data_IF_357962882882
#
_entry.id   IF_357962882882
#
_cell.length_a   1.000
_cell.length_b   1.000
_cell.length_c   1.000
_cell.angle_alpha   90.00
_cell.angle_beta   90.00
_cell.angle_gamma   90.00
#
_symmetry.space_group_name_H-M   'P 1'
#
loop_
_entity.id
_entity.type
_entity.pdbx_description
1 polymer ?
#
# COMPACT_ATOMS: atom_id res chain seq x y z
N UNK A 1 16.16 -7.88 -22.76
CA UNK A 1 16.24 -7.32 -21.66
C UNK A 1 15.36 -5.81 -21.25
N UNK A 2 15.49 -5.34 -22.01
CA UNK A 2 15.03 -3.75 -22.04
C UNK A 2 13.33 -3.44 -22.04
N UNK A 3 12.54 -4.75 -22.25
CA UNK A 3 11.27 -4.64 -22.46
C UNK A 3 10.61 -5.52 -20.76
N UNK A 4 11.45 -5.96 -20.05
CA UNK A 4 10.73 -5.98 -18.90
C UNK A 4 11.08 -5.31 -17.83
N UNK A 5 12.26 -4.59 -18.42
CA UNK A 5 12.59 -3.32 -17.16
C UNK A 5 11.52 -1.88 -17.14
N UNK A 6 11.20 -1.75 -18.33
CA UNK A 6 9.78 -0.43 -18.70
C UNK A 6 8.56 -1.39 -18.34
N UNK A 7 8.64 -2.36 -18.52
CA UNK A 7 7.23 -3.02 -17.84
C UNK A 7 6.88 -2.97 -16.20
N UNK A 8 8.08 -3.16 -15.44
CA UNK A 8 7.74 -2.88 -14.15
C UNK A 8 7.86 -1.83 -13.56
N UNK A 9 8.80 -0.66 -14.29
CA UNK A 9 9.00 0.60 -14.06
C UNK A 9 7.01 0.82 -14.76
N UNK A 10 6.25 0.88 -15.64
CA UNK A 10 4.82 0.76 -15.72
C UNK A 10 4.04 0.47 -14.94
N UNK A 11 3.71 -0.59 -14.16
CA UNK A 11 2.97 -1.35 -13.63
C UNK A 11 3.69 -0.70 -11.62
N UNK A 12 4.61 -0.51 -11.38
CA UNK A 12 5.25 0.29 -10.62
C UNK A 12 4.49 1.85 -10.79
N UNK A 13 4.47 2.41 -11.48
CA UNK A 13 3.64 4.14 -11.45
C UNK A 13 2.55 3.58 -11.17
N UNK A 14 2.19 2.43 -11.97
CA UNK A 14 0.17 2.44 -11.89
C UNK A 14 0.16 2.27 -10.55
N UNK A 15 1.02 1.51 -9.90
CA UNK A 15 0.49 0.87 -8.43
C UNK A 15 0.24 2.27 -7.24
N UNK A 16 1.20 2.84 -7.78
CA UNK A 16 1.61 3.99 -6.82
C UNK A 16 0.26 5.27 -7.17
N UNK A 17 -0.10 4.98 -8.40
CA UNK A 17 -1.23 5.80 -9.05
C UNK A 17 -2.86 5.52 -8.26
N UNK A 18 -2.64 4.14 -8.17
CA UNK A 18 -3.80 3.63 -7.84
C UNK A 18 -4.12 4.02 -6.28
N UNK A 19 -3.20 3.81 -5.62
CA UNK A 19 -3.15 4.12 -3.85
C UNK A 19 -3.08 5.41 -3.95
N UNK A 20 -2.58 6.28 -4.63
CA UNK A 20 -3.06 7.90 -4.68
C UNK A 20 -4.95 8.16 -4.79
N UNK A 21 -5.29 7.36 -5.54
CA UNK A 21 -6.73 7.76 -6.32
C UNK A 21 -7.37 6.75 -4.83
N UNK A 22 -7.28 6.10 -4.42
CA UNK A 22 -7.43 5.50 -3.06
C UNK A 22 -7.87 6.29 -1.71
N UNK A 23 -6.54 7.22 -1.60
CA UNK A 23 -6.21 7.65 -0.84
C UNK A 23 -7.21 8.91 -0.55
N UNK A 24 -6.98 9.72 -1.41
CA UNK A 24 -8.08 10.83 -2.27
C UNK A 24 -9.55 10.45 -1.50
N UNK A 25 -9.75 9.42 -2.88
CA UNK A 25 -11.31 9.35 -2.50
C UNK A 25 -11.88 8.65 -0.98
N UNK A 26 -11.35 7.72 -0.15
CA UNK A 26 -11.47 7.64 1.14
C UNK A 26 -11.16 9.03 2.05
N UNK A 27 -10.48 9.58 1.92
CA UNK A 27 -10.03 10.76 2.64
C UNK A 27 -11.24 11.77 2.26
N UNK A 28 -12.03 11.98 1.43
CA UNK A 28 -12.76 12.01 0.98
C UNK A 28 -14.31 12.07 1.35
N UNK A 29 -14.93 10.85 1.89
CA UNK A 29 -16.07 10.40 2.07
C UNK A 29 -16.48 10.03 3.57
N UNK A 30 -15.23 10.06 4.78
CA UNK A 30 -15.38 10.23 5.88
C UNK A 30 -14.09 11.46 6.80
N UNK A 31 -14.73 12.10 6.94
CA UNK A 31 -14.11 13.60 7.81
C UNK A 31 -12.90 13.34 8.55
N UNK A 32 -12.49 11.99 9.55
CA UNK A 32 -11.51 11.32 10.27
C UNK A 32 -11.03 10.81 9.43
N UNK A 33 -10.55 10.52 8.19
CA UNK A 33 -10.10 9.61 7.37
C UNK A 33 -9.43 11.16 6.40
N UNK A 34 -7.99 11.67 6.67
CA UNK A 34 -7.38 11.95 6.21
C UNK A 34 -6.35 11.67 5.12
N UNK A 35 -6.40 12.36 3.64
CA UNK A 35 -5.62 11.43 2.93
C UNK A 35 -4.46 11.35 2.72
N UNK A 36 -3.73 12.06 3.24
CA UNK A 36 -2.22 11.91 2.96
C UNK A 36 -1.18 10.55 4.62
N UNK A 37 -2.86 10.32 5.31
CA UNK A 37 -2.51 9.05 6.35
C UNK A 37 -3.12 8.16 5.34
N UNK A 38 -4.04 8.26 4.59
CA UNK A 38 -4.63 7.15 3.54
C UNK A 38 -3.35 6.58 2.65
N UNK A 39 -2.18 8.02 1.94
CA UNK A 39 -1.61 7.90 0.68
C UNK A 39 -0.15 7.11 1.42
N UNK A 40 0.32 7.42 2.85
CA UNK A 40 1.59 7.38 3.38
C UNK A 40 1.07 5.79 3.59
N UNK A 41 -0.17 5.13 4.07
CA UNK A 41 -0.22 3.88 3.94
C UNK A 41 -0.18 2.81 2.78
N UNK A 42 -0.80 3.33 2.09
CA UNK A 42 -0.97 2.74 0.71
C UNK A 42 0.54 2.85 -0.31
N UNK A 43 0.82 3.84 -0.24
CA UNK A 43 2.35 3.70 -0.47
C UNK A 43 3.44 2.77 0.21
N UNK A 44 3.12 2.83 1.28
CA UNK A 44 4.03 1.80 2.05
C UNK A 44 3.63 0.25 1.83
N UNK A 45 2.46 -0.28 1.73
CA UNK A 45 2.05 -1.24 0.95
C UNK A 45 2.50 -1.74 -0.54
N UNK A 46 2.21 -0.84 -1.59
CA UNK A 46 2.65 -0.82 -2.46
C UNK A 46 4.52 -0.93 -3.04
N UNK A 47 5.40 0.04 -1.81
CA UNK A 47 6.68 -0.19 -1.73
C UNK A 47 6.89 -1.78 -1.15
N UNK A 48 6.52 -2.53 -0.70
CA UNK A 48 6.26 -3.68 -0.06
C UNK A 48 6.10 -4.44 -1.07
N UNK A 49 5.08 -5.09 -1.75
CA UNK A 49 5.15 -5.63 -3.01
C UNK A 49 5.58 -5.51 -3.89
N UNK A 50 6.18 -4.05 -4.13
CA UNK A 50 7.73 -4.28 -4.85
C UNK A 50 8.88 -4.69 -4.74
N UNK A 51 8.81 -4.76 -3.44
CA UNK A 51 10.49 -5.19 -3.08
C UNK A 51 10.32 -6.52 -2.71
N UNK A 52 8.93 -7.23 -2.12
CA UNK A 52 8.94 -8.87 -2.24
C UNK A 52 8.43 -9.06 -3.39
N UNK A 53 8.80 -8.82 -4.65
CA UNK A 53 8.54 -8.83 -6.25
C UNK A 53 9.90 -9.04 -6.79
N UNK A 54 10.75 -8.46 -6.46
CA UNK A 54 12.26 -8.32 -6.34
C UNK A 54 12.66 -9.32 -5.78
N UNK A 55 12.05 -9.43 -4.52
CA UNK A 55 12.87 -11.01 -3.82
C UNK A 55 12.74 -11.80 -4.08
N UNK A 56 11.24 -12.46 -5.11
CA UNK A 56 11.19 -13.50 -5.51
C UNK A 56 12.25 -13.54 -6.92
N UNK A 57 11.87 -12.61 -7.53
CA UNK A 57 12.79 -12.68 -8.84
C UNK A 57 14.31 -13.19 -8.50
N UNK A 58 14.86 -12.46 -7.33
CA UNK A 58 16.26 -12.81 -6.87
C UNK A 58 16.57 -14.36 -6.20
N UNK A 59 14.79 -15.27 -5.98
CA UNK A 59 14.79 -16.22 -5.62
C UNK A 59 15.59 -16.28 -4.43
N UNK A 60 15.55 -15.33 -3.22
CA UNK A 60 15.46 -15.39 -2.18
C UNK A 60 14.47 -14.92 -0.94
N UNK A 61 14.01 -16.03 -1.08
CA UNK A 61 12.75 -16.23 -0.49
C UNK A 61 12.80 -16.09 1.26
N UNK A 62 13.90 -16.22 1.80
CA UNK A 62 13.86 -15.38 3.14
C UNK A 62 13.69 -13.83 3.43
N UNK A 63 14.25 -13.33 2.29
CA UNK A 63 14.09 -11.61 2.49
C UNK A 63 12.53 -11.78 1.77
N UNK A 64 11.94 -12.18 0.89
CA UNK A 64 10.83 -12.53 0.49
C UNK A 64 9.87 -12.46 2.05
N UNK A 65 9.48 -13.25 2.68
CA UNK A 65 9.25 -13.87 3.92
C UNK A 65 9.65 -12.63 4.70
N UNK A 66 10.36 -11.70 4.89
CA UNK A 66 10.78 -11.03 6.14
C UNK A 66 9.63 -9.66 5.56
N UNK A 67 9.62 -9.61 4.03
CA UNK A 67 8.93 -8.03 3.43
C UNK A 67 7.24 -8.69 3.62
N UNK A 68 7.22 -10.11 3.39
CA UNK A 68 5.54 -10.28 3.41
C UNK A 68 4.88 -10.09 5.13
N UNK A 69 6.11 -10.35 5.87
CA UNK A 69 5.82 -9.84 7.77
C UNK A 69 5.65 -8.67 8.02
N UNK A 70 6.30 -7.51 6.98
CA UNK A 70 6.21 -6.22 6.83
C UNK A 70 4.92 -5.69 6.30
N UNK A 71 4.73 -6.32 5.57
CA UNK A 71 3.12 -6.01 4.67
C UNK A 71 2.10 -6.56 5.58
N UNK A 72 1.93 -7.34 6.36
CA UNK A 72 1.11 -8.02 6.87
C UNK A 72 1.25 -7.12 7.99
N UNK A 73 1.86 -6.19 8.86
CA UNK A 73 1.85 -5.29 9.61
C UNK A 73 1.37 -4.29 9.30
N UNK A 74 1.45 -3.82 7.95
CA UNK A 74 1.18 -2.67 7.18
C UNK A 74 -0.76 -2.89 6.93
N UNK A 75 -0.95 -3.66 6.39
CA UNK A 75 -2.28 -4.44 6.50
C UNK A 75 -2.99 -4.20 7.65
N UNK A 76 -2.24 -4.34 8.92
CA UNK A 76 -2.99 -4.15 10.19
C UNK A 76 -2.58 -2.33 10.51
N UNK A 77 -2.35 -1.68 10.36
CA UNK A 77 -2.35 -0.64 10.44
C UNK A 77 -3.33 0.27 9.55
N UNK A 78 -3.47 -0.13 8.49
CA UNK A 78 -4.35 0.30 7.66
C UNK A 78 -5.78 -0.52 7.95
N UNK A 79 -5.80 -1.69 8.18
CA UNK A 79 -7.31 -1.83 9.26
C UNK A 79 -7.57 -0.86 10.56
N UNK A 80 -6.67 -1.02 11.33
CA UNK A 80 -6.78 0.07 12.66
C UNK A 80 -7.27 1.36 12.21
N UNK A 81 -6.44 2.09 11.63
CA UNK A 81 -6.80 3.29 10.44
C UNK A 81 -8.69 3.62 10.11
N UNK A 82 -8.87 2.25 9.19
CA UNK A 82 -10.07 2.08 8.94
C UNK A 82 -11.26 1.86 9.99
N UNK A 83 -10.89 0.99 10.95
CA UNK A 83 -11.91 0.55 11.39
C UNK A 83 -12.12 2.05 12.84
N UNK A 84 -11.22 3.12 13.24
CA UNK A 84 -10.65 4.41 14.04
C UNK A 84 -11.79 4.88 12.92
N UNK A 85 -11.87 5.51 11.82
CA UNK A 85 -12.89 6.39 11.19
C UNK A 85 -14.14 5.89 11.27
N UNK A 86 -13.93 4.72 11.13
CA UNK A 86 -15.60 3.97 11.25
C UNK A 86 -16.37 4.47 12.69
N UNK A 87 -15.70 3.94 13.85
CA UNK A 87 -15.57 4.55 14.92
C UNK A 87 -16.20 5.84 15.16
N UNK A 88 -15.45 6.61 14.70
CA UNK A 88 -15.40 8.23 15.34
C UNK A 88 -17.07 8.29 14.24
N UNK A 89 -17.09 8.09 12.89
CA UNK A 89 -18.09 8.53 12.17
C UNK A 89 -19.39 7.50 12.38
N UNK A 90 -19.37 6.88 13.06
CA UNK A 90 -20.93 6.09 13.59
C UNK A 90 -21.08 6.53 15.13
N UNK A 91 -20.35 7.65 15.63
CA UNK A 91 -20.49 8.42 17.13
C UNK A 91 -21.43 9.36 16.51
N UNK A 92 -21.28 10.30 15.39
CA UNK A 92 -22.26 11.44 15.01
C UNK A 92 -23.52 11.12 15.09
#
# INVERSE_FOLDING_TARGET
MSGDEAAIEEQTNELYRYADILAVYLGSINPYWDAAKWKELFDTSAELIIKESHEFYRKDYTAAMQTFIEFVYTSLAIGDYFAQGMYQYALI
#
